data_IF_069773701520
#
_entry.id   IF_069773701520
#
_cell.length_a   1.000
_cell.length_b   1.000
_cell.length_c   1.000
_cell.angle_alpha   90.00
_cell.angle_beta   90.00
_cell.angle_gamma   90.00
#
_symmetry.space_group_name_H-M   'P 1'
#
loop_
_entity.id
_entity.type
_entity.pdbx_description
1 polymer ?
#
# COMPACT_ATOMS: atom_id res chain seq x y z
N UNK A 1 15.07 1.97 -9.30
CA UNK A 1 13.58 2.35 -9.41
C UNK A 1 12.32 1.97 -8.58
N UNK A 2 11.28 2.04 -8.04
CA UNK A 2 10.05 2.36 -6.64
C UNK A 2 9.02 2.22 -7.71
N UNK A 3 8.30 1.35 -7.56
CA UNK A 3 6.31 1.27 -8.12
C UNK A 3 6.08 0.95 -6.19
N UNK A 4 4.57 1.94 -5.59
CA UNK A 4 4.00 1.98 -5.07
C UNK A 4 2.68 1.42 -5.60
N UNK A 5 2.32 0.51 -5.25
CA UNK A 5 0.67 -0.20 -5.15
C UNK A 5 -0.08 0.22 -3.82
N UNK A 6 -1.16 0.83 -3.91
CA UNK A 6 -2.33 1.31 -3.29
C UNK A 6 -3.59 0.34 -3.24
N UNK A 7 -3.93 -0.07 -2.01
CA UNK A 7 -5.04 -1.19 -1.62
C UNK A 7 -6.42 -0.19 -1.31
N UNK A 8 -7.75 0.43 -1.84
CA UNK A 8 -8.41 1.24 -1.01
C UNK A 8 -9.78 0.99 -0.12
N UNK A 9 -9.92 0.16 0.49
CA UNK A 9 -10.57 -0.43 1.25
C UNK A 9 -11.88 0.86 2.39
N UNK A 10 -12.28 0.54 2.09
CA UNK A 10 -13.96 1.56 3.47
C UNK A 10 -13.38 1.68 4.85
N UNK A 11 -12.13 0.36 5.36
CA UNK A 11 -12.16 0.61 6.83
C UNK A 11 -10.96 0.79 6.62
N UNK A 12 -10.06 0.15 5.56
CA UNK A 12 -8.46 1.05 5.79
C UNK A 12 -8.01 0.59 4.53
N UNK A 13 -6.99 1.42 4.56
CA UNK A 13 -6.02 1.38 2.95
C UNK A 13 -4.75 1.32 3.58
N UNK A 14 -4.22 0.14 2.62
CA UNK A 14 -2.49 -0.59 2.23
C UNK A 14 -2.41 -0.01 0.90
N UNK A 15 -0.68 0.06 1.50
CA UNK A 15 -0.02 0.34 0.72
C UNK A 15 1.18 -0.55 0.79
N UNK A 16 1.85 -0.96 -0.50
CA UNK A 16 3.11 -1.56 -0.50
C UNK A 16 3.88 -0.50 -1.72
N UNK A 17 5.33 -1.02 -1.09
CA UNK A 17 6.69 -0.55 -1.87
C UNK A 17 7.26 -1.64 -2.21
N UNK A 18 7.31 -1.78 -3.85
CA UNK A 18 8.28 -2.58 -4.06
C UNK A 18 9.53 -1.64 -5.64
N UNK A 19 10.46 -2.72 -5.83
CA UNK A 19 10.90 -2.86 -7.40
C UNK A 19 10.33 -2.87 -8.65
N UNK A 20 10.76 -2.75 -9.69
CA UNK A 20 10.18 -3.18 -10.99
C UNK A 20 10.19 -4.61 -10.91
N UNK A 21 11.35 -5.27 -10.49
CA UNK A 21 11.33 -6.91 -10.42
C UNK A 21 10.28 -7.26 -9.50
N UNK A 22 9.61 -6.83 -8.61
CA UNK A 22 8.44 -7.35 -7.81
C UNK A 22 9.10 -7.70 -6.45
N UNK A 23 10.51 -6.86 -6.03
CA UNK A 23 11.30 -7.03 -4.62
C UNK A 23 10.47 -6.24 -3.74
N UNK A 24 9.70 -6.75 -2.72
CA UNK A 24 8.79 -6.00 -1.76
C UNK A 24 10.50 -5.40 -0.86
N UNK A 25 9.79 -3.76 -0.83
CA UNK A 25 11.07 -3.44 -0.04
C UNK A 25 10.33 -2.11 1.57
N UNK A 26 8.99 -2.33 1.15
CA UNK A 26 7.92 -1.63 2.48
C UNK A 26 6.59 -1.83 2.17
N UNK A 27 5.93 -1.70 3.55
CA UNK A 27 4.39 -1.76 3.38
C UNK A 27 3.95 -0.82 4.79
N UNK A 28 2.50 -0.29 4.62
CA UNK A 28 1.84 0.41 5.29
C UNK A 28 0.13 0.13 5.40
N UNK A 29 0.22 0.53 6.73
CA UNK A 29 -1.76 0.24 6.84
C UNK A 29 -2.03 1.53 7.28
N UNK A 30 -2.87 2.07 6.99
CA UNK A 30 -4.29 3.14 7.53
C UNK A 30 -4.94 3.11 8.02
N UNK A 31 -5.81 3.09 8.65
CA UNK A 31 -6.87 3.03 9.47
C UNK A 31 -7.58 3.98 8.43
N UNK A 32 -9.18 3.34 7.93
CA UNK A 32 -10.24 4.15 6.93
C UNK A 32 -11.10 4.75 8.08
N UNK A 33 -11.81 5.52 7.67
CA UNK A 33 -12.52 6.58 8.58
C UNK A 33 -13.64 5.82 7.92
N UNK A 34 -14.57 4.81 7.87
CA UNK A 34 -16.11 4.58 7.35
C UNK A 34 -16.63 5.76 8.22
N UNK A 35 -17.01 6.25 7.73
CA UNK A 35 -18.28 7.24 7.76
C UNK A 35 -19.77 6.74 9.01
#
# INVERSE_FOLDING_TARGET
>A
MLVLGIDVGGTATRALVTTLEGTRVGFGRGGGAHP
#
